data_IF_617491041617
#
_entry.id   IF_617491041617
#
_cell.length_a   1.000
_cell.length_b   1.000
_cell.length_c   1.000
_cell.angle_alpha   90.00
_cell.angle_beta   90.00
_cell.angle_gamma   90.00
#
_symmetry.space_group_name_H-M   'P 1'
#
loop_
_entity.id
_entity.type
_entity.pdbx_description
1 polymer ?
#
# COMPACT_ATOMS: atom_id res chain seq x y z
N UNK A 1 3.17 2.55 26.47
CA UNK A 1 2.98 0.93 26.35
C UNK A 1 1.44 0.73 25.88
N UNK A 2 1.18 0.03 25.34
CA UNK A 2 -0.39 -0.69 25.17
C UNK A 2 -0.28 -2.07 24.78
N UNK A 3 -2.07 -2.70 25.01
CA UNK A 3 -2.11 -3.98 25.23
C UNK A 3 -2.31 -4.22 23.55
N UNK A 4 -1.68 -5.26 22.98
CA UNK A 4 -1.36 -5.98 21.74
C UNK A 4 -2.67 -6.02 21.06
N UNK A 5 -3.77 -6.45 21.53
CA UNK A 5 -5.51 -6.77 21.35
C UNK A 5 -5.74 -5.37 20.63
N UNK A 6 -5.45 -4.26 22.21
CA UNK A 6 -6.27 -3.00 21.69
C UNK A 6 -5.47 -2.45 20.35
N UNK A 7 -4.57 -2.43 20.07
CA UNK A 7 -3.80 -2.30 19.01
C UNK A 7 -4.44 -2.47 17.58
N UNK A 8 -4.64 -4.08 17.65
CA UNK A 8 -5.54 -4.64 16.74
C UNK A 8 -6.66 -4.75 16.67
N UNK A 9 -7.35 -4.28 17.81
CA UNK A 9 -9.17 -3.90 17.52
C UNK A 9 -9.22 -2.23 17.07
N UNK A 10 -8.18 -1.59 17.57
CA UNK A 10 -8.03 0.03 16.61
C UNK A 10 -8.16 0.08 15.24
N UNK A 11 -7.19 -0.51 14.84
CA UNK A 11 -6.79 -1.24 13.47
C UNK A 11 -8.19 -1.88 12.56
N UNK A 12 -8.74 -2.76 13.18
CA UNK A 12 -9.68 -3.19 12.58
C UNK A 12 -10.76 -2.43 12.42
N UNK A 13 -11.34 -1.57 13.31
CA UNK A 13 -12.08 -0.54 13.61
C UNK A 13 -11.94 0.53 12.56
N UNK A 14 -10.99 0.41 12.43
CA UNK A 14 -10.40 1.82 11.43
C UNK A 14 -10.59 1.24 9.72
N UNK A 15 -10.50 -0.11 9.59
CA UNK A 15 -9.55 0.43 8.22
C UNK A 15 -10.90 -1.63 7.53
N UNK A 16 -11.79 -1.78 8.71
CA UNK A 16 -13.02 -2.51 8.52
C UNK A 16 -12.20 -3.78 7.65
N UNK A 17 -11.83 -5.02 8.02
CA UNK A 17 -11.24 -5.85 7.14
C UNK A 17 -12.19 -6.45 6.31
N UNK A 18 -13.50 -6.69 7.15
CA UNK A 18 -14.65 -7.62 6.47
C UNK A 18 -15.36 -7.39 5.80
N UNK A 19 -15.20 -5.70 5.05
CA UNK A 19 -15.55 -5.46 4.10
C UNK A 19 -15.00 -5.61 3.02
N UNK A 20 -14.06 -6.21 3.08
CA UNK A 20 -12.84 -6.64 1.36
C UNK A 20 -13.35 -7.92 1.68
N UNK A 21 -13.13 -8.66 0.14
CA UNK A 21 -12.75 -10.20 0.13
C UNK A 21 -11.33 -10.10 -0.72
N UNK A 22 -10.38 -10.31 0.57
CA UNK A 22 -8.99 -10.33 0.10
C UNK A 22 -8.28 -11.55 -0.20
N UNK A 23 -6.73 -11.85 -0.53
CA UNK A 23 -6.47 -12.56 -0.47
C UNK A 23 -5.54 -13.27 0.30
N UNK A 24 -5.63 -12.68 1.71
CA UNK A 24 -4.87 -13.43 2.90
C UNK A 24 -5.72 -12.84 4.09
N UNK A 25 -5.02 -13.05 5.45
CA UNK A 25 -5.79 -12.48 6.20
C UNK A 25 -5.30 -11.71 7.24
N UNK A 26 -6.33 -10.11 7.01
CA UNK A 26 -5.97 -9.11 8.15
C UNK A 26 -6.01 -9.44 9.29
N UNK A 27 -5.06 -8.24 10.14
CA UNK A 27 -4.67 -8.71 11.51
C UNK A 27 -3.98 -9.22 11.93
N UNK A 28 -3.95 -9.91 13.17
CA UNK A 28 -2.79 -10.50 13.62
C UNK A 28 -2.71 -11.70 13.06
N UNK A 29 -1.36 -12.21 12.09
CA UNK A 29 -1.01 -12.90 12.07
C UNK A 29 -0.17 -14.26 12.43
N UNK A 30 0.26 -13.43 13.68
CA UNK A 30 1.51 -14.26 13.60
C UNK A 30 1.32 -13.54 15.82
N UNK A 31 1.07 -14.47 16.66
CA UNK A 31 1.08 -13.80 18.28
C UNK A 31 2.65 -13.28 18.33
N UNK A 32 3.12 -12.64 19.24
CA UNK A 32 3.98 -12.36 20.02
C UNK A 32 3.85 -11.83 21.54
N UNK A 33 4.39 -10.83 21.74
CA UNK A 33 4.59 -9.86 23.33
C UNK A 33 3.03 -9.20 23.00
N UNK A 34 2.12 -9.27 24.44
CA UNK A 34 1.17 -9.13 24.66
C UNK A 34 1.31 -7.22 24.85
N UNK A 35 2.35 -7.15 25.60
CA UNK A 35 2.71 -5.38 25.49
C UNK A 35 3.56 -4.76 24.71
N UNK A 36 2.78 -3.76 23.68
CA UNK A 36 3.52 -3.11 22.93
C UNK A 36 3.94 -1.63 23.05
N UNK A 37 5.46 -1.66 23.23
CA UNK A 37 6.52 -0.02 23.45
C UNK A 37 7.05 0.28 22.02
N UNK A 38 6.76 -0.18 20.93
CA UNK A 38 7.46 -0.22 19.65
C UNK A 38 6.86 -1.11 18.99
N UNK A 39 6.09 -0.47 17.50
CA UNK A 39 6.32 -0.74 16.52
C UNK A 39 6.93 -0.57 15.70
N UNK A 40 7.55 -1.79 14.47
CA UNK A 40 7.93 -1.59 13.22
C UNK A 40 6.85 -1.57 12.36
N UNK A 41 6.59 -0.65 11.42
CA UNK A 41 6.25 -0.74 9.58
C UNK A 41 7.07 -1.23 9.22
N UNK A 42 6.37 -1.94 8.02
CA UNK A 42 7.19 -1.97 6.43
C UNK A 42 6.24 -2.85 5.55
N UNK A 43 6.82 -2.69 4.20
CA UNK A 43 5.78 -3.50 3.16
C UNK A 43 5.68 -4.94 3.49
N UNK A 44 6.37 -5.79 3.05
CA UNK A 44 6.41 -7.18 2.81
C UNK A 44 6.52 -7.51 4.22
N UNK A 45 6.18 -8.48 4.84
CA UNK A 45 6.94 -9.74 5.95
C UNK A 45 7.88 -10.96 4.90
N UNK A 46 9.15 -10.42 5.36
CA UNK A 46 10.49 -10.35 4.67
C UNK A 46 11.56 -10.91 6.10
N UNK A 47 12.44 -11.98 5.88
CA UNK A 47 13.47 -12.10 6.98
C UNK A 47 14.47 -10.71 7.39
N UNK A 48 14.69 -10.24 6.23
CA UNK A 48 15.52 -8.79 6.53
C UNK A 48 14.57 -7.67 7.68
N UNK A 49 13.29 -7.46 6.72
CA UNK A 49 12.69 -6.66 7.93
C UNK A 49 12.52 -7.39 9.51
N UNK A 50 12.30 -8.22 9.22
CA UNK A 50 12.23 -8.83 11.21
C UNK A 50 13.59 -8.90 11.85
N UNK A 51 14.48 -9.16 10.79
CA UNK A 51 16.22 -9.01 12.02
C UNK A 51 16.14 -7.44 11.95
N UNK A 52 15.76 -6.70 11.22
CA UNK A 52 15.84 -5.43 11.73
C UNK A 52 15.09 -4.48 12.20
N UNK A 53 13.58 -5.65 12.60
CA UNK A 53 12.81 -4.87 13.66
C UNK A 53 13.52 -5.47 14.82
N UNK A 54 14.20 -6.74 15.21
CA UNK A 54 14.26 -7.05 16.43
C UNK A 54 15.76 -5.84 16.60
N UNK A 55 16.55 -5.56 15.81
CA UNK A 55 17.74 -4.53 16.13
C UNK A 55 16.93 -3.56 16.96
N UNK A 56 15.71 -2.87 16.64
CA UNK A 56 14.84 -1.54 16.80
C UNK A 56 14.12 -1.97 17.99
N UNK A 57 13.94 -3.39 18.40
CA UNK A 57 13.68 -3.67 19.44
C UNK A 57 11.92 -3.62 19.65
N UNK A 58 12.04 -4.12 18.72
CA UNK A 58 10.22 -4.08 17.94
C UNK A 58 9.33 -4.77 19.35
N UNK A 59 8.16 -4.79 19.51
CA UNK A 59 7.04 -5.66 20.29
C UNK A 59 6.50 -6.04 18.82
N UNK A 60 5.89 -5.14 17.96
CA UNK A 60 5.08 -5.85 17.04
C UNK A 60 5.77 -5.26 15.45
N UNK A 61 5.27 -6.32 14.40
CA UNK A 61 5.50 -5.55 13.03
C UNK A 61 4.56 -5.44 12.67
N UNK A 62 4.29 -4.52 11.92
CA UNK A 62 2.88 -3.96 11.00
C UNK A 62 3.06 -3.88 9.49
N UNK A 63 2.58 -4.66 8.43
CA UNK A 63 3.14 -4.86 7.46
C UNK A 63 1.68 -4.83 6.65
N UNK A 64 2.17 -4.41 5.15
CA UNK A 64 1.23 -4.31 4.12
C UNK A 64 0.96 -5.84 3.52
N UNK A 65 1.68 -6.61 3.00
CA UNK A 65 1.70 -7.67 3.26
C UNK A 65 2.41 -8.88 3.73
N UNK A 66 1.43 -9.75 4.26
CA UNK A 66 1.77 -10.44 5.71
C UNK A 66 1.96 -11.45 4.95
N UNK A 67 2.76 -12.90 5.54
CA UNK A 67 2.96 -13.96 5.61
C UNK A 67 2.25 -15.32 4.96
N UNK A 68 0.98 -14.77 5.70
CA UNK A 68 -0.20 -15.99 5.14
C UNK A 68 -1.08 -15.46 4.27
N UNK A 69 -1.19 -16.33 2.90
CA UNK A 69 -1.81 -15.94 1.65
C UNK A 69 -2.65 -17.18 1.50
N UNK A 70 -4.35 -16.74 0.60
CA UNK A 70 -4.90 -17.72 0.40
C UNK A 70 -4.74 -18.76 -0.57
N UNK A 71 -4.33 -20.18 -0.38
CA UNK A 71 -3.92 -21.49 -1.39
C UNK A 71 -2.75 -21.76 -0.74
N UNK A 72 -2.17 -22.68 -1.36
CA UNK A 72 -1.00 -23.62 -1.25
C UNK A 72 0.60 -22.58 -1.48
N UNK A 73 1.40 -22.90 -0.65
CA UNK A 73 1.60 -24.13 -0.12
C UNK A 73 1.24 -24.29 1.27
N UNK A 74 0.42 -25.77 2.10
CA UNK A 74 0.19 -25.65 3.16
C UNK A 74 1.71 -26.73 3.81
N UNK A 75 2.84 -26.66 3.47
CA UNK A 75 3.95 -26.99 4.11
C UNK A 75 4.93 -25.67 4.19
N UNK A 76 5.44 -25.94 5.59
CA UNK A 76 6.62 -24.64 5.45
C UNK A 76 7.53 -24.90 4.58
N UNK A 77 8.32 -24.15 4.11
CA UNK A 77 9.75 -24.65 3.49
C UNK A 77 11.09 -23.67 4.24
N UNK A 78 11.83 -23.70 3.89
CA UNK A 78 13.14 -23.15 4.73
C UNK A 78 12.92 -21.79 4.90
N UNK A 79 12.64 -21.05 4.24
CA UNK A 79 12.42 -19.70 3.94
C UNK A 79 11.13 -19.09 5.13
N UNK A 80 10.04 -19.46 5.02
CA UNK A 80 9.02 -20.12 6.13
C UNK A 80 9.35 -20.31 7.24
N UNK A 81 10.23 -21.13 7.65
CA UNK A 81 10.80 -21.53 8.56
C UNK A 81 12.02 -20.61 9.01
N UNK A 82 12.43 -19.93 8.17
CA UNK A 82 13.39 -18.85 9.12
C UNK A 82 12.64 -17.30 9.41
N UNK A 83 11.62 -17.15 8.66
CA UNK A 83 11.05 -15.80 8.88
C UNK A 83 10.22 -16.28 10.13
N UNK A 84 9.48 -16.99 10.60
CA UNK A 84 8.44 -17.78 11.86
C UNK A 84 9.77 -17.84 13.15
N UNK A 85 11.18 -18.23 12.94
CA UNK A 85 11.96 -18.08 14.05
C UNK A 85 12.47 -16.98 14.23
N UNK A 86 12.72 -16.03 13.21
CA UNK A 86 12.79 -15.01 13.68
C UNK A 86 11.69 -13.97 14.70
N UNK A 87 10.30 -14.50 14.40
CA UNK A 87 9.63 -13.76 15.08
C UNK A 87 9.45 -14.34 16.36
N UNK A 88 9.24 -15.79 16.24
CA UNK A 88 9.40 -16.33 18.00
C UNK A 88 10.35 -16.09 18.87
N UNK A 89 11.82 -15.90 18.33
CA UNK A 89 12.98 -15.69 18.91
C UNK A 89 12.86 -14.70 19.62
N UNK A 90 12.11 -13.80 18.34
CA UNK A 90 12.20 -12.07 19.36
C UNK A 90 11.36 -12.00 19.89
N UNK A 91 9.95 -12.90 20.48
CA UNK A 91 9.00 -12.73 20.59
C UNK A 91 7.52 -11.51 20.30
N UNK A 92 7.75 -11.29 18.72
CA UNK A 92 7.48 -10.55 18.03
C UNK A 92 6.00 -10.93 17.33
N UNK A 93 5.06 -10.14 17.62
CA UNK A 93 3.73 -10.10 17.36
C UNK A 93 3.98 -9.64 15.62
N UNK A 94 3.31 -10.08 14.86
CA UNK A 94 3.01 -9.74 13.63
C UNK A 94 1.34 -9.42 12.84
N UNK A 95 1.54 -8.28 12.53
CA UNK A 95 0.44 -8.22 12.30
C UNK A 95 0.15 -7.72 10.66
N UNK A 96 -1.06 -7.97 9.43
CA UNK A 96 -0.73 -7.34 8.76
C UNK A 96 -1.92 -6.78 7.87
N UNK A 97 -2.27 -5.90 7.23
CA UNK A 97 -3.60 -5.31 6.62
C UNK A 97 -3.27 -4.95 5.06
N UNK A 98 -3.91 -5.91 4.00
CA UNK A 98 -3.65 -5.33 2.39
C UNK A 98 -4.50 -4.61 2.00
N UNK A 99 -6.03 -5.31 1.53
CA UNK A 99 -6.59 -4.20 0.46
C UNK A 99 -7.26 -3.14 1.48
N UNK A 100 -7.49 -3.49 2.60
CA UNK A 100 -8.49 -2.55 3.43
C UNK A 100 -7.56 -1.61 3.85
N UNK A 101 -6.34 -1.61 3.72
CA UNK A 101 -5.22 -0.52 3.63
C UNK A 101 -5.11 0.53 2.25
N UNK A 102 -5.20 -0.44 1.08
CA UNK A 102 -5.17 0.12 0.04
C UNK A 102 -6.45 1.17 -0.18
N UNK A 103 -7.67 0.51 -0.07
CA UNK A 103 -8.84 1.63 -0.06
C UNK A 103 -9.62 2.38 0.67
N UNK A 104 -8.52 2.20 1.91
CA UNK A 104 -8.63 3.55 3.17
C UNK A 104 -8.64 4.71 2.63
N UNK A 105 -9.79 5.84 2.59
CA UNK A 105 -9.74 6.84 2.41
C UNK A 105 -8.78 7.99 2.67
N UNK A 106 -8.52 7.78 4.05
CA UNK A 106 -7.48 8.49 4.63
C UNK A 106 -6.27 8.15 4.97
N UNK A 107 -6.11 6.95 5.62
CA UNK A 107 -4.86 6.21 5.66
C UNK A 107 -4.24 5.09 4.65
N UNK A 108 -4.95 5.36 3.51
CA UNK A 108 -4.85 4.22 2.46
C UNK A 108 -3.43 4.36 1.35
N UNK A 109 -2.53 3.69 1.13
CA UNK A 109 -1.78 3.64 0.05
C UNK A 109 -2.00 4.54 -1.24
N UNK A 110 -3.00 4.32 -1.73
CA UNK A 110 -4.01 5.48 -2.80
C UNK A 110 -4.02 6.29 -2.79
N UNK A 111 -5.11 6.95 -1.58
CA UNK A 111 -5.59 8.19 -1.07
C UNK A 111 -4.37 8.84 -0.35
N UNK A 112 -3.30 8.34 0.12
CA UNK A 112 -2.12 9.28 0.41
C UNK A 112 -1.22 9.36 -0.67
N UNK A 113 -0.81 8.69 -1.87
CA UNK A 113 -0.19 8.67 -2.97
C UNK A 113 -1.19 10.21 -3.68
N UNK A 114 -2.18 10.13 -3.98
CA UNK A 114 -2.92 10.76 -4.79
C UNK A 114 -2.58 12.58 -3.99
N UNK A 115 -2.79 12.79 -2.58
CA UNK A 115 -2.69 13.87 -2.39
C UNK A 115 -0.90 14.19 -2.23
N UNK A 116 -0.01 13.35 -2.25
CA UNK A 116 1.84 13.15 -2.31
C UNK A 116 1.62 13.95 -3.70
N UNK A 117 1.35 13.54 -4.61
CA UNK A 117 1.12 14.09 -6.01
C UNK A 117 0.48 15.75 -6.34
N UNK A 118 -0.47 15.85 -5.13
CA UNK A 118 -0.95 16.92 -5.65
C UNK A 118 -2.90 17.10 -6.13
N UNK A 119 -3.10 15.95 -5.91
CA UNK A 119 -4.35 15.45 -6.52
C UNK A 119 -5.53 16.03 -5.17
N UNK A 120 -6.55 16.22 -5.59
CA UNK A 120 -7.80 16.82 -4.39
C UNK A 120 -8.44 15.85 -4.57
N UNK A 121 -9.88 16.25 -3.95
CA UNK A 121 -11.65 15.36 -4.01
C UNK A 121 -11.38 13.81 -4.25
N UNK A 122 -10.94 13.26 -3.20
CA UNK A 122 -10.39 12.07 -3.27
C UNK A 122 -11.27 11.37 -3.38
N UNK A 123 -12.32 10.08 -4.19
CA UNK A 123 -13.45 9.76 -4.27
C UNK A 123 -13.19 7.93 -4.54
N UNK A 124 -13.92 7.13 -3.82
CA UNK A 124 -13.83 5.58 -4.21
C UNK A 124 -13.77 5.74 -5.92
N UNK A 125 -12.64 4.33 -6.41
CA UNK A 125 -12.34 4.08 -7.58
C UNK A 125 -11.97 2.41 -7.65
N UNK A 126 -12.10 1.84 -8.69
CA UNK A 126 -11.75 0.09 -9.00
C UNK A 126 -11.93 -0.54 -8.15
N UNK A 127 -13.29 -0.86 -8.65
CA UNK A 127 -14.46 -1.83 -7.82
C UNK A 127 -13.55 -3.08 -7.72
N UNK A 128 -13.67 -3.83 -6.58
CA UNK A 128 -13.28 -5.09 -6.85
C UNK A 128 -14.20 -5.93 -5.41
N UNK A 129 -14.54 -6.59 -6.38
CA UNK A 129 -15.72 -7.54 -5.35
C UNK A 129 -16.54 -6.65 -4.53
N UNK A 130 -17.10 -6.70 -3.12
CA UNK A 130 -17.79 -5.77 -2.65
C UNK A 130 -17.36 -4.60 -1.91
N UNK A 131 -15.91 -4.65 -2.33
CA UNK A 131 -15.03 -3.05 -1.82
C UNK A 131 -14.52 -2.10 -3.22
N UNK A 132 -13.83 -1.53 -3.05
CA UNK A 132 -13.27 -0.17 -3.92
C UNK A 132 -11.66 -0.19 -3.28
N UNK A 133 -10.85 -0.70 -4.50
CA UNK A 133 -9.41 -0.96 -3.99
C UNK A 133 -8.51 0.55 -4.28
N UNK A 134 -8.99 1.61 -5.47
CA UNK A 134 -8.26 2.56 -5.65
C UNK A 134 -9.09 3.79 -5.15
N UNK A 135 -8.24 5.28 -5.45
CA UNK A 135 -9.22 6.24 -5.57
C UNK A 135 -8.89 6.87 -7.02
N UNK A 136 -9.89 7.83 -7.18
CA UNK A 136 -9.69 8.95 -8.37
C UNK A 136 -9.77 10.42 -7.49
N UNK A 137 -9.11 11.32 -8.06
CA UNK A 137 -8.74 12.41 -7.62
C UNK A 137 -8.65 13.49 -8.88
N UNK A 138 -8.41 14.61 -8.41
CA UNK A 138 -8.79 15.77 -9.02
C UNK A 138 -7.36 17.03 -9.13
N UNK A 139 -6.61 17.30 -10.18
CA UNK A 139 -5.88 18.72 -9.73
C UNK A 139 -6.78 19.57 -9.73
N UNK A 140 -6.15 20.58 -8.76
CA UNK A 140 -6.85 22.05 -9.10
C UNK A 140 -6.29 22.94 -10.12
N UNK A 141 -7.29 23.59 -10.32
CA UNK A 141 -6.74 24.64 -10.90
C UNK A 141 -7.50 23.88 -12.93
N UNK A 142 -6.96 24.73 -13.41
CA UNK A 142 -6.42 24.24 -15.34
C UNK A 142 -6.06 22.61 -15.43
N UNK A 143 -5.20 21.87 -14.08
CA UNK A 143 -4.68 20.85 -14.43
C UNK A 143 -3.74 20.79 -14.47
N UNK A 144 -2.72 19.87 -14.71
CA UNK A 144 -1.26 19.94 -14.95
C UNK A 144 -0.96 19.49 -15.78
N UNK A 145 0.36 19.51 -16.33
CA UNK A 145 1.05 18.98 -17.28
C UNK A 145 1.52 17.82 -17.22
N UNK A 146 1.28 16.75 -18.85
CA UNK A 146 1.70 15.66 -18.09
C UNK A 146 2.94 15.13 -17.94
N UNK A 147 4.26 16.16 -18.24
CA UNK A 147 5.29 15.96 -17.78
C UNK A 147 5.68 16.40 -16.14
N UNK A 148 4.52 17.09 -15.91
CA UNK A 148 5.24 17.69 -14.37
C UNK A 148 4.09 16.39 -13.16
N UNK A 149 3.35 15.98 -14.31
CA UNK A 149 2.47 14.61 -13.15
C UNK A 149 3.83 13.86 -13.15
N UNK A 150 4.27 13.34 -14.15
CA UNK A 150 5.10 12.40 -14.26
C UNK A 150 6.21 12.59 -13.37
N UNK A 151 7.12 14.00 -13.32
CA UNK A 151 8.19 14.32 -11.73
C UNK A 151 7.25 14.47 -10.88
N UNK A 152 5.93 14.34 -10.70
CA UNK A 152 5.11 14.58 -8.81
C UNK A 152 5.14 12.93 -8.64
N UNK A 153 4.77 12.16 -9.35
CA UNK A 153 4.54 10.76 -9.37
C UNK A 153 6.50 10.01 -9.02
N UNK A 154 7.11 10.71 -9.75
CA UNK A 154 8.74 10.32 -9.41
C UNK A 154 9.21 10.91 -8.13
N UNK A 155 8.74 11.98 -7.92
CA UNK A 155 9.10 12.80 -6.29
C UNK A 155 8.26 12.30 -5.32
N UNK A 156 6.74 11.54 -5.41
CA UNK A 156 6.41 11.35 -4.38
C UNK A 156 6.75 9.68 -4.21
N UNK A 157 7.36 8.51 -4.73
CA UNK A 157 7.97 7.39 -5.17
C UNK A 157 9.13 7.39 -4.72
N UNK A 158 10.07 8.05 -4.86
CA UNK A 158 11.64 7.96 -5.08
C UNK A 158 11.88 7.54 -6.14
N UNK A 159 11.32 7.30 -7.20
CA UNK A 159 11.60 6.44 -8.48
C UNK A 159 10.98 6.84 -9.73
N UNK A 160 11.76 6.57 -10.78
CA UNK A 160 11.57 7.01 -12.37
C UNK A 160 10.12 6.09 -12.39
N UNK A 161 9.35 6.81 -12.70
CA UNK A 161 8.31 5.67 -13.18
C UNK A 161 8.43 5.46 -14.75
N UNK A 162 7.49 4.68 -14.75
CA UNK A 162 7.57 4.00 -16.63
C UNK A 162 6.25 4.53 -16.53
N UNK A 163 6.26 6.01 -17.86
CA UNK A 163 4.90 6.45 -18.29
C UNK A 163 5.37 6.26 -20.00
N UNK A 164 3.43 6.12 -20.20
CA UNK A 164 3.03 6.39 -21.20
C UNK A 164 2.54 7.78 -21.74
N UNK A 165 2.49 8.40 -21.70
CA UNK A 165 1.95 10.10 -21.60
C UNK A 165 1.38 10.37 -23.25
N UNK A 166 0.24 9.87 -23.66
CA UNK A 166 -0.70 9.62 -24.78
C UNK A 166 -2.22 10.14 -24.48
N UNK A 167 -2.63 10.54 -23.39
CA UNK A 167 -3.85 11.19 -22.98
C UNK A 167 -3.70 13.16 -23.04
N UNK A 168 -4.96 13.65 -22.58
CA UNK A 168 -4.92 15.14 -22.55
C UNK A 168 -3.48 16.19 -22.15
N UNK A 169 -3.70 17.29 -22.60
CA UNK A 169 -2.65 18.33 -22.00
C UNK A 169 -3.57 19.21 -21.60
N UNK A 170 -4.33 19.68 -20.96
CA UNK A 170 -3.70 19.32 -19.41
C UNK A 170 -4.45 18.06 -18.66
N UNK A 171 -4.02 17.16 -17.77
CA UNK A 171 -4.00 16.33 -16.89
C UNK A 171 -5.06 17.24 -15.55
N UNK A 172 -6.12 16.62 -15.44
CA UNK A 172 -7.24 17.60 -14.48
C UNK A 172 -7.55 15.96 -13.34
N UNK A 173 -7.69 14.81 -13.96
CA UNK A 173 -8.34 13.20 -13.41
C UNK A 173 -6.87 12.33 -12.73
N UNK A 174 -7.25 12.16 -12.09
CA UNK A 174 -6.57 10.76 -12.24
C UNK A 174 -6.96 9.80 -11.41
N UNK A 175 -6.49 8.35 -12.10
CA UNK A 175 -7.13 6.63 -10.89
C UNK A 175 -5.75 6.87 -10.72
N UNK A 176 -5.63 6.25 -9.13
CA UNK A 176 -4.59 5.79 -8.39
C UNK A 176 -5.08 3.82 -7.68
N UNK A 177 -4.47 3.06 -8.40
CA UNK A 177 -4.09 1.52 -7.66
C UNK A 177 -3.02 1.29 -7.37
N UNK A 178 -2.12 1.56 -6.29
CA UNK A 178 -0.58 0.95 -5.96
C UNK A 178 -0.64 -0.13 -6.02
N UNK A 179 0.60 -1.09 -6.25
CA UNK A 179 1.00 -2.42 -6.40
C UNK A 179 0.59 -2.96 -7.73
N UNK A 180 0.26 -4.32 -7.83
CA UNK A 180 -0.03 -4.74 -9.29
C UNK A 180 -1.16 -4.48 -9.83
N UNK A 181 -1.72 -2.99 -9.59
CA UNK A 181 -3.44 -2.53 -10.38
C UNK A 181 -3.37 -2.52 -11.76
N UNK A 182 -2.68 -2.93 -12.40
CA UNK A 182 -2.80 -2.25 -13.98
C UNK A 182 -4.11 -3.01 -14.84
N UNK A 183 -4.58 -3.53 -14.77
CA UNK A 183 -5.84 -4.32 -15.16
C UNK A 183 -7.18 -3.18 -14.33
N UNK A 184 -7.29 -2.57 -13.35
CA UNK A 184 -7.67 -1.10 -13.13
C UNK A 184 -7.19 0.13 -14.50
N UNK A 185 -6.74 0.08 -15.31
CA UNK A 185 -6.90 0.58 -16.70
C UNK A 185 -7.74 1.01 -17.06
N UNK A 186 -8.86 -0.23 -17.30
CA UNK A 186 -10.13 -0.43 -17.89
C UNK A 186 -11.03 0.47 -17.03
N UNK A 187 -10.90 0.75 -15.73
CA UNK A 187 -11.60 1.14 -15.19
C UNK A 187 -11.35 2.49 -15.32
N UNK A 188 -10.19 3.18 -14.92
CA UNK A 188 -9.76 4.32 -15.64
C UNK A 188 -10.23 4.97 -17.01
N UNK A 189 -10.25 4.06 -18.17
CA UNK A 189 -10.54 4.31 -19.37
C UNK A 189 -12.53 5.01 -19.50
N UNK A 190 -13.05 3.29 -18.44
CA UNK A 190 -14.34 3.37 -18.73
C UNK A 190 -14.90 4.83 -17.71
N UNK A 191 -14.48 5.54 -16.70
CA UNK A 191 -14.86 6.49 -15.83
C UNK A 191 -14.29 7.43 -17.01
N UNK A 192 -13.92 7.66 -17.85
CA UNK A 192 -13.04 9.16 -18.49
C UNK A 192 -12.16 9.50 -18.04
N UNK A 193 -10.99 9.32 -17.01
CA UNK A 193 -10.09 9.67 -16.36
C UNK A 193 -9.08 10.01 -17.21
N UNK A 194 -7.79 11.38 -17.18
CA UNK A 194 -7.28 11.62 -18.20
C UNK A 194 -5.41 10.87 -17.86
N UNK A 195 -5.85 10.21 -16.26
CA UNK A 195 -4.66 9.60 -16.14
C UNK A 195 -4.97 8.56 -15.28
N UNK A 196 -3.64 7.09 -15.42
CA UNK A 196 -3.90 6.09 -14.19
C UNK A 196 -2.61 5.80 -14.01
N UNK A 197 -2.06 5.67 -12.22
CA UNK A 197 -0.91 5.60 -11.72
C UNK A 197 -1.41 4.22 -11.05
N UNK A 198 -0.38 3.39 -11.44
CA UNK A 198 -0.37 1.78 -10.57
C UNK A 198 1.10 1.89 -9.96
N UNK A 199 1.67 0.82 -9.50
CA UNK A 199 2.73 0.49 -9.03
C UNK A 199 3.30 -0.58 -10.23
N UNK A 200 2.72 -1.29 -10.60
CA UNK A 200 3.35 -2.37 -12.08
C UNK A 200 2.48 -2.28 -13.53
N UNK A 201 3.15 -2.18 -14.37
CA UNK A 201 2.27 -2.42 -15.30
C UNK A 201 2.29 -3.47 -15.94
N UNK A 202 1.45 -4.13 -16.71
CA UNK A 202 1.21 -5.16 -17.56
C UNK A 202 1.80 -5.07 -18.61
N UNK A 203 1.60 -5.93 -20.20
CA UNK A 203 2.58 -5.98 -21.67
C UNK A 203 1.64 -5.15 -22.07
N UNK A 204 0.12 -5.39 -21.89
CA UNK A 204 -0.69 -4.58 -22.64
C UNK A 204 -1.24 -3.37 -22.04
N UNK A 205 -0.88 -2.43 -21.08
CA UNK A 205 -0.92 -1.33 -20.52
C UNK A 205 -0.47 -0.34 -21.69
N UNK A 206 0.57 -0.51 -22.50
CA UNK A 206 0.94 0.17 -23.44
C UNK A 206 -0.23 0.75 -24.33
N UNK A 207 -0.04 -0.45 -25.40
CA UNK A 207 -1.41 -0.14 -26.34
C UNK A 207 -2.54 0.38 -25.88
N UNK A 208 -3.18 -0.59 -24.81
CA UNK A 208 -4.34 -0.02 -24.15
C UNK A 208 -4.49 1.39 -23.61
N UNK A 209 -3.28 2.11 -23.39
CA UNK A 209 -3.07 3.65 -22.67
C UNK A 209 -3.79 4.45 -23.69
N UNK A 210 -2.61 4.36 -24.69
CA UNK A 210 -2.30 4.96 -26.22
C UNK A 210 -3.69 4.92 -26.93
N UNK A 211 -4.58 3.64 -27.47
CA UNK A 211 -5.30 3.71 -28.10
C UNK A 211 -6.67 4.08 -27.29
N UNK A 212 -6.30 4.54 -25.53
CA UNK A 212 -7.73 5.02 -24.90
C UNK A 212 -7.67 6.73 -24.92
N UNK A 213 -5.92 6.86 -24.93
CA UNK A 213 -5.55 8.37 -24.86
C UNK A 213 -5.40 8.93 -23.34
N UNK A 214 -5.41 7.88 -22.68
CA UNK A 214 -5.03 8.03 -21.60
C UNK A 214 -3.51 7.83 -21.00
N UNK A 215 -3.21 8.58 -20.29
CA UNK A 215 -1.63 8.47 -19.85
C UNK A 215 -1.72 7.65 -18.64
N UNK A 216 -0.72 6.47 -18.50
CA UNK A 216 -0.64 4.87 -17.73
C UNK A 216 0.90 5.69 -16.84
N UNK A 217 0.82 5.59 -15.87
CA UNK A 217 2.19 5.69 -14.84
C UNK A 217 2.25 4.34 -14.03
N UNK A 218 3.69 3.37 -14.27
CA UNK A 218 4.08 2.79 -13.41
C UNK A 218 5.09 2.68 -12.41
N UNK A 219 4.59 3.05 -11.00
CA UNK A 219 5.95 4.03 -10.27
C UNK A 219 6.67 3.57 -9.29
N UNK A 220 6.30 2.17 -9.64
CA UNK A 220 7.02 0.44 -8.43
C UNK A 220 5.69 0.36 -7.63
N UNK A 221 5.90 -1.42 -7.30
CA UNK A 221 4.92 -1.83 -6.09
C UNK A 221 4.89 -1.64 -4.94
N UNK A 222 6.11 -1.58 -4.41
CA UNK A 222 7.15 -1.14 -3.32
C UNK A 222 6.73 0.07 -2.82
N UNK A 223 7.10 0.75 -4.09
CA UNK A 223 7.20 2.45 -3.78
C UNK A 223 5.35 2.64 -3.19
N UNK A 224 4.86 2.58 -4.05
CA UNK A 224 2.90 2.87 -4.14
C UNK A 224 2.79 2.41 -2.71
N UNK A 225 3.20 1.54 -2.28
CA UNK A 225 2.64 0.54 -0.93
C UNK A 225 3.35 1.40 0.45
N UNK A 226 4.41 2.20 0.04
CA UNK A 226 4.92 2.86 1.60
C UNK A 226 4.61 3.33 2.27
N UNK A 227 3.34 4.67 1.87
CA UNK A 227 2.33 5.00 2.31
C UNK A 227 1.58 5.10 3.53
N UNK A 228 0.68 3.97 3.18
CA UNK A 228 -0.45 3.22 4.39
C UNK A 228 0.64 2.63 5.31
N UNK A 229 1.36 1.94 5.40
CA UNK A 229 1.98 1.25 6.64
C UNK A 229 2.96 2.46 7.50
N UNK A 230 2.82 3.61 6.58
CA UNK A 230 3.78 4.28 7.54
C UNK A 230 2.56 5.14 8.21
N UNK A 231 1.93 5.93 7.34
CA UNK A 231 0.50 6.39 8.54
C UNK A 231 -0.17 5.90 9.55
N UNK A 232 0.09 4.47 9.13
CA UNK A 232 -0.30 3.17 10.16
C UNK A 232 0.35 3.47 11.29
N UNK A 233 1.57 3.69 11.40
CA UNK A 233 2.70 3.38 12.37
C UNK A 233 2.62 4.94 13.21
N UNK A 234 2.91 6.18 12.10
CA UNK A 234 2.36 7.71 12.97
C UNK A 234 1.13 7.13 13.86
N UNK A 235 -0.32 7.06 13.29
CA UNK A 235 -1.79 7.11 13.67
C UNK A 235 -1.84 6.32 15.14
N UNK A 236 -0.70 5.24 15.21
CA UNK A 236 -0.37 4.09 16.53
C UNK A 236 0.31 4.61 17.51
N UNK A 237 1.75 5.39 17.04
CA UNK A 237 2.32 6.14 17.86
C UNK A 237 1.86 7.19 18.08
N UNK A 238 1.00 7.93 17.72
CA UNK A 238 0.38 9.30 18.48
C UNK A 238 -0.87 8.85 19.39
N UNK A 239 -1.75 8.20 19.14
CA UNK A 239 -2.88 7.19 20.13
C UNK A 239 -2.59 6.72 21.12
N UNK A 240 -1.62 5.73 20.65
CA UNK A 240 -0.90 4.66 22.41
C UNK A 240 0.17 5.46 22.93
N UNK A 241 0.87 6.52 22.30
CA UNK A 241 1.92 7.07 23.33
C UNK A 241 3.21 6.03 23.03
N UNK A 242 3.21 5.10 21.93
CA UNK A 242 4.22 4.25 21.46
C UNK A 242 5.13 4.81 20.69
N UNK A 243 6.33 4.07 20.71
CA UNK A 243 7.66 4.33 20.03
C UNK A 243 6.92 3.80 18.44
N UNK A 244 7.39 4.07 17.28
CA UNK A 244 7.25 3.94 16.06
C UNK A 244 8.49 3.80 14.84
N UNK A 245 8.65 2.86 14.09
CA UNK A 245 10.01 3.35 13.32
C UNK A 245 9.45 2.69 12.01
N UNK A 246 9.75 3.14 10.77
CA UNK A 246 9.43 2.54 9.14
C UNK A 246 10.54 1.54 9.00
N UNK A 247 11.00 0.97 8.32
CA UNK A 247 11.64 0.24 8.21
C UNK A 247 11.62 -0.11 6.99
N UNK A 248 12.74 0.54 6.05
CA UNK A 248 12.52 0.29 4.38
C UNK A 248 13.60 -0.88 4.00
N UNK A 249 12.84 -1.32 3.10
CA UNK A 249 13.38 -2.91 2.34
C UNK A 249 13.01 -2.89 1.23
N UNK A 250 14.25 -1.96 0.57
CA UNK A 250 13.36 -1.59 -0.75
C UNK A 250 13.59 -3.12 -1.94
N UNK A 251 12.22 -2.77 -2.71
CA UNK A 251 12.17 -3.61 -3.97
C UNK A 251 12.04 -2.64 -4.91
N UNK A 252 12.93 -3.47 -6.11
CA UNK A 252 13.01 -2.55 -7.39
C UNK A 252 11.30 -2.32 -7.94
N UNK A 253 10.69 -3.76 -7.55
CA UNK A 253 9.35 -3.50 -8.20
C UNK A 253 8.35 -2.95 -7.82
#
# INVERSE_FOLDING_TARGET
>A
MAACNQIIGYLDELLNPTAYDDYGPNGLQVPGSDQIQTVVTGVSANADLFARAREEGADLVLVHHGLFWAGPPRALDRASKRRLQLLFDGDLALAAYHLPLDGHLEVGNNALLAGAIGADDVEPFAPHKRATLGVRARFAGAGVAPAELVERVRAATGREPLAFTDGPDPVRTVGIVSGAGADHLEDAIDAGLDAFVTGEPAERSMARAREAGVHFLAAGHYATETFGVRALGERLAERFGIRHVFVDVPNPI
#
